data_IF_686235935149
#
_entry.id   IF_686235935149
#
_cell.length_a   1.000
_cell.length_b   1.000
_cell.length_c   1.000
_cell.angle_alpha   90.00
_cell.angle_beta   90.00
_cell.angle_gamma   90.00
#
_symmetry.space_group_name_H-M   'P 1'
#
loop_
_entity.id
_entity.type
_entity.pdbx_description
1 polymer ?
#
# COMPACT_ATOMS: atom_id res chain seq x y z
N UNK A 1 25.58 -4.64 0.35
CA UNK A 1 25.50 -6.16 0.45
C UNK A 1 23.54 -6.10 0.38
N UNK A 2 23.66 -7.00 -0.35
CA UNK A 2 22.07 -7.53 -0.59
C UNK A 2 21.53 -8.65 0.36
N UNK A 3 21.09 -8.46 1.15
CA UNK A 3 20.40 -9.12 2.39
C UNK A 3 19.72 -10.17 1.68
N UNK A 4 19.93 -11.47 2.45
CA UNK A 4 19.56 -12.42 1.69
C UNK A 4 18.16 -13.04 2.13
N UNK A 5 17.17 -13.03 1.19
CA UNK A 5 15.58 -13.54 1.85
C UNK A 5 15.35 -14.82 2.84
N UNK A 6 15.00 -14.54 3.34
CA UNK A 6 14.60 -15.70 4.38
C UNK A 6 13.66 -16.96 3.60
N UNK A 7 13.56 -17.92 4.27
CA UNK A 7 12.34 -19.07 3.66
C UNK A 7 10.99 -18.61 3.65
N UNK A 8 10.71 -17.79 4.82
CA UNK A 8 9.48 -17.21 4.72
C UNK A 8 8.82 -16.09 4.16
N UNK A 9 10.11 -15.08 4.03
CA UNK A 9 9.93 -14.15 2.56
C UNK A 9 9.67 -14.25 1.21
N UNK A 10 10.16 -15.55 0.80
CA UNK A 10 10.77 -16.23 -0.42
C UNK A 10 9.18 -16.66 -0.79
N UNK A 11 8.85 -17.46 0.21
CA UNK A 11 7.12 -18.08 0.12
C UNK A 11 6.26 -16.84 0.10
N UNK A 12 6.56 -15.93 0.27
CA UNK A 12 5.18 -14.20 0.65
C UNK A 12 5.72 -13.98 -0.95
N UNK A 13 6.57 -13.75 -1.03
CA UNK A 13 7.00 -12.85 -2.54
C UNK A 13 6.60 -13.75 -3.37
N UNK A 14 6.56 -15.31 -3.82
CA UNK A 14 6.14 -16.25 -4.15
C UNK A 14 4.28 -16.44 -4.71
N UNK A 15 3.47 -16.18 -3.98
CA UNK A 15 2.53 -16.15 -3.81
C UNK A 15 1.83 -15.78 -4.92
N UNK A 16 0.88 -16.04 -5.77
CA UNK A 16 0.62 -15.69 -7.21
C UNK A 16 -1.11 -14.91 -6.57
N UNK A 17 -1.53 -14.78 -5.70
CA UNK A 17 -2.93 -14.31 -5.03
C UNK A 17 -2.77 -13.02 -5.33
N UNK A 18 -4.10 -12.64 -5.63
CA UNK A 18 -4.03 -11.11 -6.13
C UNK A 18 -4.06 -9.62 -5.25
N UNK A 19 -4.44 -10.41 -3.60
CA UNK A 19 -4.72 -10.12 -2.53
C UNK A 19 -3.93 -10.81 -1.43
N UNK A 20 -3.03 -9.98 -0.58
CA UNK A 20 -2.33 -10.31 -0.18
C UNK A 20 -1.74 -9.83 1.38
N UNK A 21 -2.22 -9.98 2.45
CA UNK A 21 -2.33 -9.03 3.79
C UNK A 21 -1.02 -9.99 4.41
N UNK A 22 -0.18 -8.84 5.22
CA UNK A 22 1.05 -9.92 5.74
C UNK A 22 1.42 -9.03 7.06
N UNK A 23 1.31 -10.26 8.07
CA UNK A 23 1.87 -9.40 9.28
C UNK A 23 3.17 -9.39 9.42
N UNK A 24 4.04 -8.58 10.17
CA UNK A 24 5.66 -8.36 10.23
C UNK A 24 5.51 -7.40 11.22
N UNK A 25 6.61 -8.18 12.44
CA UNK A 25 7.28 -7.00 13.08
C UNK A 25 7.86 -6.56 12.54
N UNK A 26 8.72 -5.05 13.08
CA UNK A 26 9.90 -4.29 12.46
C UNK A 26 10.96 -5.24 12.33
N UNK A 27 11.44 -5.81 13.03
CA UNK A 27 12.71 -6.58 12.92
C UNK A 27 12.47 -7.40 11.87
N UNK A 28 11.16 -8.10 11.30
CA UNK A 28 11.17 -9.30 10.30
C UNK A 28 11.83 -8.93 8.94
N UNK A 29 12.17 -7.64 8.49
CA UNK A 29 12.27 -7.56 7.35
C UNK A 29 11.21 -6.74 6.39
N UNK A 30 10.26 -6.52 6.96
CA UNK A 30 9.55 -6.05 6.24
C UNK A 30 9.57 -4.40 5.43
N UNK A 31 10.21 -3.94 5.35
CA UNK A 31 10.51 -3.27 4.16
C UNK A 31 11.26 -3.62 3.13
N UNK A 32 12.39 -4.87 3.46
CA UNK A 32 12.81 -5.54 2.46
C UNK A 32 11.86 -6.31 1.59
N UNK A 33 10.32 -6.96 2.30
CA UNK A 33 9.53 -7.51 1.68
C UNK A 33 8.83 -6.67 0.73
N UNK A 34 8.22 -5.75 1.18
CA UNK A 34 7.74 -4.76 0.08
C UNK A 34 8.68 -4.12 -0.48
N UNK A 35 9.96 -3.82 -0.63
CA UNK A 35 10.24 -3.10 -1.52
C UNK A 35 10.79 -4.34 -2.23
N UNK A 36 11.42 -5.32 -2.27
CA UNK A 36 11.28 -7.19 -3.21
C UNK A 36 9.81 -6.73 -4.17
N UNK A 37 8.95 -7.00 -3.49
CA UNK A 37 7.35 -6.74 -3.87
C UNK A 37 7.33 -5.95 -5.00
N UNK A 38 7.77 -4.61 -5.12
CA UNK A 38 7.94 -4.13 -5.80
C UNK A 38 8.39 -3.98 -7.06
N UNK A 39 9.95 -4.09 -6.83
CA UNK A 39 10.51 -4.83 -7.63
C UNK A 39 10.19 -5.51 -8.37
N UNK A 40 9.80 -6.78 -8.05
CA UNK A 40 9.16 -8.01 -9.00
C UNK A 40 8.27 -7.42 -9.78
N UNK A 41 6.77 -6.60 -8.93
CA UNK A 41 6.24 -6.00 -9.77
C UNK A 41 6.66 -4.90 -11.32
N UNK A 42 7.56 -4.41 -10.93
CA UNK A 42 8.16 -3.72 -12.38
C UNK A 42 8.95 -4.39 -12.84
N UNK A 43 9.35 -5.68 -12.53
CA UNK A 43 10.68 -6.07 -13.36
C UNK A 43 9.56 -7.36 -14.21
N UNK A 44 8.47 -7.67 -13.73
CA UNK A 44 7.15 -8.15 -14.74
C UNK A 44 6.55 -7.86 -15.82
N UNK A 45 7.07 -5.97 -16.06
CA UNK A 45 6.44 -5.36 -17.30
C UNK A 45 5.44 -4.45 -16.79
N UNK A 46 4.74 -4.59 -15.52
CA UNK A 46 3.85 -4.08 -15.64
C UNK A 46 3.96 -2.36 -15.53
N UNK A 47 2.54 -1.79 -16.15
CA UNK A 47 3.28 0.18 -16.22
C UNK A 47 3.35 0.86 -15.01
N UNK A 48 4.62 1.29 -14.63
CA UNK A 48 4.49 2.06 -13.43
C UNK A 48 3.70 2.53 -12.66
N UNK A 49 2.50 3.54 -13.53
CA UNK A 49 1.78 4.20 -13.85
C UNK A 49 0.56 3.56 -12.98
N UNK A 50 0.74 2.35 -13.43
CA UNK A 50 -0.67 1.32 -12.28
C UNK A 50 0.02 0.86 -11.21
N UNK A 51 1.04 1.17 -10.52
CA UNK A 51 1.47 1.36 -9.38
C UNK A 51 1.42 2.01 -8.52
N UNK A 52 1.03 1.59 -6.93
CA UNK A 52 1.13 2.53 -6.14
C UNK A 52 1.43 2.34 -5.11
N UNK A 53 2.54 2.62 -4.36
CA UNK A 53 2.84 2.30 -3.06
C UNK A 53 2.35 3.40 -1.62
N UNK A 54 1.93 2.94 -1.12
CA UNK A 54 1.71 3.74 0.28
C UNK A 54 2.08 3.95 1.21
N UNK A 55 2.66 4.95 2.48
CA UNK A 55 3.09 4.87 3.22
C UNK A 55 2.50 5.34 3.93
N UNK A 56 2.99 6.00 6.02
CA UNK A 56 2.33 6.90 6.69
C UNK A 56 3.25 8.36 6.29
N UNK A 57 4.61 8.09 5.55
CA UNK A 57 5.57 9.44 5.93
C UNK A 57 6.20 9.60 4.68
N UNK A 58 6.34 10.37 4.73
CA UNK A 58 7.70 10.78 3.75
C UNK A 58 8.69 9.93 3.89
N UNK A 59 9.22 9.96 4.87
CA UNK A 59 10.92 9.34 5.07
C UNK A 59 10.80 7.97 4.92
N UNK A 60 9.39 7.78 5.24
CA UNK A 60 9.36 5.72 4.75
C UNK A 60 9.36 5.84 3.03
N UNK A 61 8.32 6.71 2.48
CA UNK A 61 8.92 6.73 0.97
C UNK A 61 10.05 7.06 0.28
N UNK A 62 10.77 7.83 0.94
CA UNK A 62 12.34 8.35 0.48
C UNK A 62 12.91 7.12 0.41
N UNK A 63 12.79 6.30 2.01
CA UNK A 63 13.84 4.74 1.87
C UNK A 63 13.61 3.92 1.02
N UNK A 64 11.93 3.89 0.72
CA UNK A 64 11.86 2.91 -0.52
C UNK A 64 12.19 3.22 -1.74
N UNK A 65 12.17 4.38 -2.00
CA UNK A 65 12.81 5.13 -3.72
C UNK A 65 14.13 4.74 -3.32
N UNK A 66 15.34 4.81 -2.50
CA UNK A 66 16.45 4.53 -2.22
C UNK A 66 16.51 3.17 -2.27
N UNK A 67 15.83 2.08 -1.48
CA UNK A 67 15.89 0.84 -1.65
C UNK A 67 15.70 0.52 -2.97
N UNK A 68 14.95 0.89 -4.08
CA UNK A 68 14.39 0.55 -5.58
C UNK A 68 15.87 0.78 -5.90
N UNK A 69 16.20 2.32 -6.18
CA UNK A 69 17.73 2.14 -6.53
C UNK A 69 17.40 2.36 -8.22
N UNK A 70 18.23 1.35 -8.86
CA UNK A 70 17.91 1.51 -10.33
C UNK A 70 16.97 0.85 -10.65
N UNK A 71 15.91 0.31 -10.24
CA UNK A 71 14.90 -0.36 -10.44
C UNK A 71 13.72 0.54 -10.07
N UNK A 72 13.54 1.71 -9.76
CA UNK A 72 13.04 2.67 -9.80
C UNK A 72 12.47 2.94 -11.34
N UNK A 73 11.40 3.22 -11.23
CA UNK A 73 10.96 3.54 -12.74
C UNK A 73 9.70 4.74 -12.22
N UNK A 74 10.16 5.63 -12.98
CA UNK A 74 9.22 6.80 -13.46
C UNK A 74 7.84 6.32 -13.73
N UNK A 75 6.70 7.47 -13.08
CA UNK A 75 5.31 7.03 -13.19
C UNK A 75 5.20 6.40 -12.05
N UNK A 76 6.33 5.39 -11.02
CA UNK A 76 4.94 4.65 -10.40
C UNK A 76 4.59 6.11 -8.98
N UNK A 77 3.27 5.57 -8.13
CA UNK A 77 3.12 6.35 -6.95
C UNK A 77 3.83 5.66 -5.75
N UNK A 78 4.81 6.63 -4.99
CA UNK A 78 5.52 5.82 -3.75
C UNK A 78 5.12 7.56 -2.49
N UNK A 79 4.28 7.35 -2.14
CA UNK A 79 4.17 8.63 -1.16
C UNK A 79 2.97 8.00 0.28
N UNK A 80 2.46 9.04 0.75
CA UNK A 80 1.82 8.88 1.76
C UNK A 80 0.23 8.70 0.76
N UNK A 81 -1.11 8.34 1.67
CA UNK A 81 -2.37 8.23 1.36
C UNK A 81 -2.93 9.65 1.01
N UNK A 82 -2.69 10.39 1.71
CA UNK A 82 -2.83 12.22 1.66
C UNK A 82 -2.74 12.60 -0.04
N UNK A 83 -1.26 12.29 0.07
CA UNK A 83 -0.45 12.44 -1.37
C UNK A 83 -0.94 12.18 -2.67
N UNK A 84 -1.47 10.57 -2.42
CA UNK A 84 -2.17 10.46 -3.45
C UNK A 84 -3.57 10.58 -3.77
N UNK A 85 -4.02 10.92 -2.91
CA UNK A 85 -5.90 11.83 -3.01
C UNK A 85 -5.86 13.05 -3.16
N UNK A 86 -4.06 13.68 -3.06
CA UNK A 86 -4.27 15.29 -3.40
C UNK A 86 -4.19 15.04 -4.71
N UNK A 87 -3.28 14.08 -5.46
CA UNK A 87 -2.66 14.06 -7.10
C UNK A 87 -3.91 14.05 -7.69
N UNK A 88 -4.59 13.07 -7.52
CA UNK A 88 -6.03 12.40 -7.80
C UNK A 88 -7.05 14.13 -8.03
N UNK A 89 -6.96 14.70 -7.41
CA UNK A 89 -7.71 15.90 -6.90
C UNK A 89 -7.32 17.26 -7.89
N UNK A 90 -5.79 16.95 -8.14
CA UNK A 90 -5.49 18.20 -8.54
C UNK A 90 -5.40 17.81 -10.03
N UNK A 91 -5.21 16.85 -10.20
CA UNK A 91 -4.99 16.38 -12.16
C UNK A 91 -6.00 16.14 -12.28
N UNK A 92 -7.68 16.40 -11.82
CA UNK A 92 -8.81 16.61 -12.26
C UNK A 92 -9.34 17.91 -12.11
N UNK A 93 -8.37 18.87 -11.95
CA UNK A 93 -8.76 20.37 -11.63
C UNK A 93 -9.59 20.97 -10.67
N UNK A 94 -9.11 19.93 -9.70
CA UNK A 94 -9.67 20.47 -8.13
C UNK A 94 -9.18 21.32 -7.29
N UNK A 95 -9.74 22.41 -6.86
CA UNK A 95 -8.77 23.08 -5.88
C UNK A 95 -8.86 22.30 -4.59
N UNK A 96 -7.72 22.22 -4.24
CA UNK A 96 -6.85 21.69 -2.82
C UNK A 96 -6.35 22.15 -1.38
N UNK A 97 -6.50 23.49 -1.86
CA UNK A 97 -5.72 24.50 -1.25
C UNK A 97 -6.47 24.90 0.09
N UNK A 98 -7.59 24.78 0.22
CA UNK A 98 -8.36 24.60 2.00
C UNK A 98 -7.99 23.81 2.64
N UNK A 99 -8.24 22.14 2.26
CA UNK A 99 -7.61 21.19 2.69
C UNK A 99 -6.33 21.30 3.53
N UNK A 100 -5.30 21.52 2.37
CA UNK A 100 -3.89 21.84 2.69
C UNK A 100 -3.65 22.74 3.61
N UNK A 101 -3.79 23.72 3.47
CA UNK A 101 -3.44 24.59 3.86
C UNK A 101 -3.98 24.70 5.67
N UNK A 102 -5.26 24.43 5.58
CA UNK A 102 -5.60 23.74 6.89
C UNK A 102 -5.42 22.66 8.01
N UNK A 103 -4.74 21.92 7.40
CA UNK A 103 -3.90 20.63 7.34
C UNK A 103 -5.43 19.63 7.63
N UNK A 104 -6.37 19.95 7.02
CA UNK A 104 -7.68 18.84 7.39
C UNK A 104 -7.31 18.00 6.34
N UNK A 105 -6.80 16.86 6.21
CA UNK A 105 -6.11 15.44 5.27
C UNK A 105 -7.82 14.94 5.18
N UNK A 106 -8.72 14.78 6.23
CA UNK A 106 -9.60 14.44 5.74
C UNK A 106 -10.72 14.75 4.97
N UNK A 107 -11.01 15.61 4.63
CA UNK A 107 -11.09 16.97 3.48
C UNK A 107 -10.70 16.13 2.34
N UNK A 108 -9.62 15.51 2.04
CA UNK A 108 -9.61 15.35 0.65
C UNK A 108 -10.34 13.97 0.36
N UNK A 109 -10.43 13.31 1.02
CA UNK A 109 -11.41 12.59 0.84
C UNK A 109 -12.56 12.80 1.07
N UNK A 110 -13.33 13.17 1.49
CA UNK A 110 -14.37 13.97 1.00
C UNK A 110 -14.63 14.92 -0.19
N UNK A 111 -13.50 15.32 -1.09
CA UNK A 111 -13.49 15.64 -1.89
C UNK A 111 -13.27 14.73 -3.33
N UNK A 112 -12.38 13.78 -2.99
CA UNK A 112 -12.87 12.61 -3.80
C UNK A 112 -14.06 11.95 -3.59
N UNK A 113 -14.72 11.80 -2.59
CA UNK A 113 -15.94 11.08 -2.54
C UNK A 113 -17.10 12.15 -3.33
N UNK A 114 -16.94 13.38 -3.41
CA UNK A 114 -17.85 14.56 -4.55
C UNK A 114 -17.38 14.24 -5.72
N UNK A 115 -15.98 14.07 -6.14
CA UNK A 115 -15.42 14.17 -7.11
C UNK A 115 -15.08 12.81 -7.78
N UNK A 116 -16.11 11.72 -7.99
CA UNK A 116 -15.44 9.92 -8.13
C UNK A 116 -14.59 10.04 -9.12
N UNK A 117 -15.05 10.47 -10.30
CA UNK A 117 -14.54 10.58 -11.61
C UNK A 117 -12.57 10.84 -11.56
N UNK A 118 -12.36 11.51 -10.19
CA UNK A 118 -10.66 11.86 -9.84
C UNK A 118 -10.00 10.95 -9.98
N UNK A 119 -10.92 9.61 -9.47
CA UNK A 119 -9.86 8.24 -8.76
C UNK A 119 -9.05 7.93 -10.41
N UNK A 120 -8.05 7.55 -10.51
CA UNK A 120 -7.66 7.11 -11.66
C UNK A 120 -7.34 5.07 -11.07
N UNK A 121 -6.96 4.36 -12.24
CA UNK A 121 -7.19 3.21 -11.87
C UNK A 121 -5.52 2.66 -11.53
N UNK A 122 -5.76 1.68 -10.34
CA UNK A 122 -4.54 1.20 -9.87
C UNK A 122 -4.72 0.18 -9.97
N UNK A 123 -3.48 -1.02 -10.76
CA UNK A 123 -3.78 -2.77 -10.68
C UNK A 123 -3.05 -3.08 -9.59
N UNK A 124 -1.97 -2.52 -8.89
CA UNK A 124 -1.19 -2.70 -7.81
C UNK A 124 -1.36 -1.66 -7.01
N UNK A 125 -1.69 -1.89 -5.50
CA UNK A 125 -1.57 -1.63 -4.57
C UNK A 125 -0.73 -2.05 -3.46
N UNK A 126 -0.01 -1.57 -3.41
CA UNK A 126 0.88 -1.70 -2.03
C UNK A 126 0.78 -0.77 -0.81
N UNK A 127 0.21 -1.98 0.56
CA UNK A 127 0.41 -0.32 1.60
C UNK A 127 1.30 -1.45 2.83
N UNK A 128 2.11 -0.13 3.28
CA UNK A 128 2.79 -0.41 4.41
C UNK A 128 2.01 -0.14 5.99
N UNK A 129 2.34 0.04 7.11
CA UNK A 129 1.44 0.16 8.32
C UNK A 129 0.52 0.13 8.02
N UNK A 130 -0.68 -1.06 7.68
CA UNK A 130 -1.47 -1.43 7.61
C UNK A 130 -2.71 -0.99 8.98
N UNK A 131 -2.07 -1.37 10.24
CA UNK A 131 -2.41 -0.93 11.75
C UNK A 131 -3.05 0.43 11.71
N UNK A 132 -2.27 0.91 11.04
CA UNK A 132 -2.91 2.75 11.20
C UNK A 132 -3.79 3.59 10.46
N UNK A 133 -3.96 2.28 9.25
CA UNK A 133 -5.18 2.85 7.90
C UNK A 133 -6.61 3.29 9.15
N UNK A 134 -7.21 4.59 9.22
CA UNK A 134 -8.00 4.64 9.79
C UNK A 134 -9.71 3.81 8.72
N UNK A 135 -10.81 4.54 9.14
CA UNK A 135 -12.08 3.87 8.30
C UNK A 135 -11.80 4.98 6.65
N UNK A 136 -11.68 6.39 6.91
CA UNK A 136 -11.72 6.84 5.72
C UNK A 136 -10.49 6.81 4.78
N UNK A 137 -9.01 6.64 5.28
CA UNK A 137 -8.50 5.63 4.39
C UNK A 137 -8.35 4.43 3.82
N UNK A 138 -9.36 3.83 4.36
CA UNK A 138 -9.53 2.28 4.18
C UNK A 138 -10.56 2.40 2.94
N UNK A 139 -12.29 3.27 3.20
CA UNK A 139 -12.34 3.68 1.69
C UNK A 139 -12.10 4.41 1.11
N UNK A 140 -10.86 5.09 0.80
CA UNK A 140 -10.48 5.71 -0.29
C UNK A 140 -9.35 4.71 -0.92
N UNK A 141 -8.94 3.81 -0.21
CA UNK A 141 -8.06 2.30 -0.94
C UNK A 141 -9.23 1.15 -1.80
N UNK A 142 -9.53 0.63 -0.75
CA UNK A 142 -10.70 -0.21 -1.52
C UNK A 142 -11.97 -0.35 -1.86
N UNK A 143 -12.49 1.18 -2.05
CA UNK A 143 -14.03 1.01 -2.06
C UNK A 143 -13.21 2.40 -3.56
N UNK A 144 -13.21 3.35 -3.21
CA UNK A 144 -12.89 4.14 -4.08
C UNK A 144 -11.68 3.94 -5.62
N UNK A 145 -10.61 3.23 -4.97
CA UNK A 145 -9.94 2.73 -5.95
C UNK A 145 -10.24 1.23 -6.35
N UNK A 146 -10.18 0.39 -5.27
CA UNK A 146 -10.50 -0.70 -5.63
C UNK A 146 -9.77 -1.58 -6.67
N UNK A 147 -7.94 -1.42 -6.55
CA UNK A 147 -7.24 -2.07 -6.84
C UNK A 147 -7.06 -3.53 -7.27
N UNK A 148 -6.91 -4.25 -8.59
CA UNK A 148 -6.85 -5.07 -8.79
C UNK A 148 -6.48 -6.21 -8.39
N UNK A 149 -4.91 -5.40 -7.69
CA UNK A 149 -4.10 -6.54 -7.06
C UNK A 149 -3.68 -5.10 -5.80
N UNK A 150 -3.73 -6.06 -4.27
CA UNK A 150 -2.66 -5.35 -2.95
C UNK A 150 -1.97 -5.99 -2.74
N UNK A 151 -1.30 -5.57 -1.97
CA UNK A 151 0.07 -6.72 -0.82
C UNK A 151 0.06 -5.43 0.34
N UNK A 152 -0.94 -5.45 1.40
CA UNK A 152 -0.73 -5.03 2.43
C UNK A 152 0.02 -5.39 3.45
N UNK A 153 0.88 -4.62 4.27
CA UNK A 153 1.92 -5.10 5.42
C UNK A 153 1.62 -4.40 6.30
N UNK A 154 1.32 -4.78 7.99
CA UNK A 154 1.03 -4.88 8.84
C UNK A 154 2.09 -5.41 10.16
N UNK A 155 2.05 -4.28 11.11
CA UNK A 155 3.13 -4.98 12.13
C UNK A 155 2.41 -5.68 13.35
N UNK A 156 1.28 -5.65 13.85
CA UNK A 156 0.65 -6.29 14.81
C UNK A 156 -0.54 -7.04 14.34
N UNK A 157 -0.40 -8.37 14.87
CA UNK A 157 -1.53 -9.15 14.63
C UNK A 157 -2.44 -8.55 15.37
N UNK A 158 -3.11 -8.27 15.73
CA UNK A 158 -3.92 -7.63 16.91
C UNK A 158 -4.92 -6.49 15.69
N UNK A 159 -3.82 -6.19 15.52
CA UNK A 159 -4.41 -4.24 14.41
C UNK A 159 -4.79 -4.97 13.08
N UNK A 160 -3.79 -6.21 12.74
CA UNK A 160 -3.83 -6.49 11.09
C UNK A 160 -5.67 -7.05 11.17
N UNK A 161 -5.80 -7.89 12.06
CA UNK A 161 -7.28 -8.91 12.52
C UNK A 161 -8.37 -7.60 12.75
N UNK A 162 -7.98 -6.05 13.21
CA UNK A 162 -9.02 -5.32 13.64
C UNK A 162 -8.95 -5.20 11.87
N UNK A 163 -7.80 -4.39 11.09
CA UNK A 163 -8.17 -3.97 9.84
C UNK A 163 -8.76 -5.05 8.76
N UNK A 164 -8.72 -6.48 9.11
CA UNK A 164 -9.08 -7.24 8.25
C UNK A 164 -10.91 -7.51 8.87
N UNK A 165 -11.13 -7.31 10.02
CA UNK A 165 -12.29 -7.49 10.61
C UNK A 165 -13.77 -6.61 10.24
N UNK A 166 -12.82 -5.41 10.54
CA UNK A 166 -13.39 -3.88 9.91
C UNK A 166 -14.35 -4.07 8.46
N UNK A 167 -13.62 -4.74 7.54
CA UNK A 167 -14.02 -5.21 6.29
C UNK A 167 -13.56 -6.56 5.45
N UNK A 168 -14.35 -7.00 6.33
CA UNK A 168 -14.61 -8.83 6.18
C UNK A 168 -14.75 -9.00 4.90
N UNK A 169 -16.05 -8.20 4.83
CA UNK A 169 -16.46 -8.41 2.85
C UNK A 169 -14.93 -8.20 1.86
N UNK A 170 -14.62 -7.23 1.67
CA UNK A 170 -13.10 -7.19 1.62
C UNK A 170 -12.48 -8.26 1.22
N UNK A 171 -12.18 -9.37 2.44
CA UNK A 171 -10.99 -9.98 2.38
C UNK A 171 -11.75 -11.70 2.09
N UNK A 172 -13.40 -11.13 2.02
CA UNK A 172 -14.04 -12.80 2.38
C UNK A 172 -13.27 -13.99 1.29
N UNK A 173 -13.25 -13.39 -0.05
CA UNK A 173 -12.54 -14.12 -1.30
C UNK A 173 -11.44 -14.23 -1.30
N UNK A 174 -10.22 -13.25 -0.39
CA UNK A 174 -8.88 -13.26 -0.39
C UNK A 174 -7.73 -13.79 0.69
N UNK A 175 -8.48 -13.68 1.26
CA UNK A 175 -7.93 -14.23 2.37
C UNK A 175 -7.55 -15.34 2.60
N UNK A 176 -6.11 -15.57 2.89
CA UNK A 176 -5.74 -16.87 3.27
C UNK A 176 -4.37 -17.21 4.42
N UNK A 177 -5.83 -17.81 5.32
CA UNK A 177 -4.50 -18.45 6.65
C UNK A 177 -3.02 -18.08 6.66
N UNK A 178 -2.71 -18.60 5.37
CA UNK A 178 -1.35 -18.95 5.41
C UNK A 178 -0.43 -17.58 5.07
N UNK A 179 -1.24 -16.46 4.72
CA UNK A 179 -1.20 -15.47 4.50
C UNK A 179 -0.29 -14.07 5.73
N UNK A 180 -1.18 -15.03 6.69
CA UNK A 180 -1.03 -14.12 7.93
C UNK A 180 0.05 -14.75 8.55
N UNK A 181 0.72 -15.93 8.11
CA UNK A 181 1.62 -16.28 8.52
C UNK A 181 3.23 -15.43 8.99
N UNK A 182 3.45 -15.04 10.08
CA UNK A 182 4.04 -14.33 10.20
C UNK A 182 5.19 -13.74 9.97
N UNK A 183 5.51 -12.90 9.39
CA UNK A 183 7.27 -13.49 9.30
C UNK A 183 8.18 -13.14 10.59
N UNK A 184 7.16 -12.99 11.77
CA UNK A 184 7.87 -13.24 12.71
C UNK A 184 8.33 -14.57 13.35
N UNK A 185 8.13 -15.46 12.84
CA UNK A 185 8.49 -16.89 12.55
C UNK A 185 9.72 -16.99 12.14
N UNK A 186 10.54 -15.57 11.29
CA UNK A 186 11.91 -15.68 10.93
C UNK A 186 12.62 -15.21 11.82
N UNK A 187 12.27 -14.46 12.53
CA UNK A 187 13.41 -14.02 13.57
C UNK A 187 14.17 -15.37 14.43
#
# INVERSE_FOLDING_TARGET
EMMELSKLQKEILNKQDKKIVVMASAAAGKTMVLTEKVRRILQSGVDPRDVAVITFTNMAADVLRKRLGEDYKDGIFIGTIHSLANRFLLSYGVDTSNAINNEDFDQLFELVSDHPNCVKTIKYLLLDEAQDTGDLEFEFIFDMINPENFFVVGEMKQAIYQFKGANEKLFYNTYHKQIFSSLDSCS
#
